data_IF_179314073141
#
_entry.id   IF_179314073141
#
_cell.length_a   1.000
_cell.length_b   1.000
_cell.length_c   1.000
_cell.angle_alpha   90.00
_cell.angle_beta   90.00
_cell.angle_gamma   90.00
#
_symmetry.space_group_name_H-M   'P 1'
#
loop_
_entity.id
_entity.type
_entity.pdbx_description
1 polymer ?
#
# COMPACT_ATOMS: atom_id res chain seq x y z
N UNK A 1 -4.75 -27.47 -4.75
CA UNK A 1 -4.20 -26.06 -3.56
C UNK A 1 -4.98 -24.54 -4.04
N UNK A 2 -5.83 -24.05 -3.41
CA UNK A 2 -6.73 -23.12 -3.45
C UNK A 2 -5.69 -21.87 -3.82
N UNK A 3 -6.10 -21.31 -4.74
CA UNK A 3 -5.09 -19.65 -4.63
C UNK A 3 -5.62 -19.08 -3.04
N UNK A 4 -5.21 -17.70 -2.45
CA UNK A 4 -5.42 -17.09 -1.42
C UNK A 4 -5.71 -15.80 -2.38
N UNK A 5 -5.54 -15.89 -3.36
CA UNK A 5 -6.12 -14.82 -4.37
C UNK A 5 -7.92 -14.34 -4.18
N UNK A 6 -8.04 -13.54 -4.13
CA UNK A 6 -9.67 -13.37 -4.45
C UNK A 6 -10.00 -12.19 -4.55
N UNK A 7 -10.90 -11.74 -5.66
CA UNK A 7 -11.59 -10.39 -6.00
C UNK A 7 -12.48 -10.04 -4.93
N UNK A 8 -12.38 -8.26 -4.40
CA UNK A 8 -13.50 -8.03 -3.28
C UNK A 8 -13.11 -6.30 -4.29
N UNK A 9 -14.63 -5.84 -3.49
CA UNK A 9 -14.99 -4.89 -3.64
C UNK A 9 -14.44 -3.92 -2.54
N UNK A 10 -13.51 -2.51 -2.74
CA UNK A 10 -13.15 -1.97 -1.87
C UNK A 10 -13.60 -1.03 -1.48
N UNK A 11 -13.31 0.20 -0.64
CA UNK A 11 -14.53 1.19 -0.10
C UNK A 11 -12.73 2.30 -0.64
N UNK A 12 -12.55 3.61 -0.77
CA UNK A 12 -11.82 4.44 -0.34
C UNK A 12 -11.46 5.00 1.12
N UNK A 13 -10.18 4.65 1.30
CA UNK A 13 -10.13 4.85 2.98
C UNK A 13 -8.76 6.70 2.86
N UNK A 14 -9.67 7.48 3.57
CA UNK A 14 -7.99 8.41 3.83
C UNK A 14 -6.75 8.30 4.25
N UNK A 15 -5.92 8.63 3.78
CA UNK A 15 -4.80 8.19 4.52
C UNK A 15 -3.89 9.24 4.82
N UNK A 16 -3.06 9.51 5.37
CA UNK A 16 -1.73 9.99 5.98
C UNK A 16 -0.05 9.77 5.26
N UNK A 17 0.22 10.52 4.33
CA UNK A 17 1.65 9.75 3.58
C UNK A 17 2.82 10.50 3.37
N UNK A 18 3.72 9.73 3.04
CA UNK A 18 5.03 10.53 2.64
C UNK A 18 5.19 9.90 1.34
N UNK A 19 5.02 11.02 0.02
CA UNK A 19 5.62 10.59 -0.99
C UNK A 19 7.12 10.27 -1.43
N UNK A 20 7.56 9.12 -2.10
CA UNK A 20 8.68 9.19 -2.25
C UNK A 20 9.02 8.14 -3.47
N UNK A 21 10.21 8.41 -4.19
CA UNK A 21 10.32 7.41 -4.92
C UNK A 21 12.07 6.89 -4.43
N UNK A 22 12.39 5.36 -4.84
CA UNK A 22 12.95 4.97 -4.41
C UNK A 22 13.16 3.59 -5.04
N UNK A 23 15.01 3.04 -5.09
CA UNK A 23 15.47 2.43 -5.92
C UNK A 23 14.99 0.86 -4.89
N UNK A 24 15.00 -0.55 -4.95
CA UNK A 24 14.33 -1.59 -4.43
C UNK A 24 15.55 -1.56 -3.70
N UNK A 25 16.99 -1.13 -3.74
CA UNK A 25 18.05 -1.79 -3.19
C UNK A 25 17.99 -0.41 -1.48
N UNK A 26 16.77 0.29 -2.09
CA UNK A 26 16.60 1.80 -0.68
C UNK A 26 15.55 1.44 0.04
N UNK A 27 14.68 0.51 -0.56
CA UNK A 27 13.12 0.20 0.15
C UNK A 27 13.55 0.03 1.98
N UNK A 28 14.03 -0.37 2.54
CA UNK A 28 14.47 -0.56 3.71
C UNK A 28 14.08 0.20 4.50
N UNK A 29 15.31 1.59 3.91
CA UNK A 29 15.91 2.67 4.67
C UNK A 29 15.03 3.30 4.22
N UNK A 30 14.08 3.72 2.92
CA UNK A 30 12.70 4.72 2.75
C UNK A 30 11.95 4.34 3.77
N UNK A 31 11.53 2.92 3.74
CA UNK A 31 10.61 2.88 4.21
C UNK A 31 10.61 3.28 6.19
N UNK A 32 11.63 3.11 6.69
CA UNK A 32 11.99 3.53 8.21
C UNK A 32 12.13 5.09 8.72
N UNK A 33 12.65 5.97 7.27
CA UNK A 33 12.80 7.29 7.60
C UNK A 33 11.28 8.20 7.40
N UNK A 34 10.63 7.28 6.43
CA UNK A 34 9.08 7.89 6.30
C UNK A 34 7.92 7.32 7.47
N UNK A 35 8.63 6.53 7.76
CA UNK A 35 7.53 6.24 9.24
C UNK A 35 8.31 7.11 10.51
N UNK A 36 9.43 6.69 10.86
CA UNK A 36 10.10 7.74 11.86
C UNK A 36 9.28 9.39 11.53
N UNK A 37 9.01 10.15 10.13
CA UNK A 37 8.59 11.24 10.50
C UNK A 37 6.96 11.30 11.17
N UNK A 38 6.38 9.96 10.19
CA UNK A 38 5.15 9.69 10.05
C UNK A 38 4.57 9.67 11.96
N UNK A 39 5.01 9.15 12.33
CA UNK A 39 5.16 9.28 14.07
C UNK A 39 5.29 10.23 14.57
N UNK A 40 6.23 11.11 14.09
CA UNK A 40 6.44 12.64 14.88
C UNK A 40 5.62 13.43 14.79
N UNK A 41 4.97 13.36 13.44
CA UNK A 41 4.00 13.90 12.91
C UNK A 41 2.95 14.16 12.86
N UNK A 42 2.06 12.97 12.70
CA UNK A 42 0.75 12.31 13.03
C UNK A 42 0.12 12.94 14.21
N UNK A 43 0.50 13.21 15.26
CA UNK A 43 -0.24 13.90 16.62
C UNK A 43 -0.81 15.23 16.37
N UNK A 44 -0.18 15.58 15.29
CA UNK A 44 -0.21 17.33 15.10
C UNK A 44 -1.24 17.37 14.02
N UNK A 45 -1.65 16.62 12.91
CA UNK A 45 -2.62 16.32 12.25
C UNK A 45 -4.18 16.53 13.03
N UNK A 46 -4.82 17.17 11.68
CA UNK A 46 -6.33 17.09 12.70
C UNK A 46 -6.91 15.96 11.55
N UNK A 47 -6.47 14.47 11.72
CA UNK A 47 -6.81 13.71 11.08
C UNK A 47 -7.59 12.38 11.20
N UNK A 48 -7.57 12.25 12.67
CA UNK A 48 -8.65 11.67 13.11
C UNK A 48 -7.57 10.59 14.19
N UNK A 49 -8.10 9.51 14.60
CA UNK A 49 -7.21 8.33 15.06
C UNK A 49 -6.32 7.21 14.08
N UNK A 50 -5.41 7.36 14.22
CA UNK A 50 -4.95 6.84 13.45
C UNK A 50 -5.21 5.13 13.23
N UNK A 51 -5.05 4.48 12.05
CA UNK A 51 -5.93 2.69 11.43
C UNK A 51 -4.02 2.22 11.49
N UNK A 52 -4.30 1.72 10.10
CA UNK A 52 -3.63 0.43 9.95
C UNK A 52 -1.72 0.91 9.36
N UNK A 53 -0.77 0.60 9.34
CA UNK A 53 0.02 1.22 8.21
C UNK A 53 0.19 0.67 7.00
N UNK A 54 0.03 1.46 5.75
CA UNK A 54 0.10 1.22 4.76
C UNK A 54 0.94 2.02 3.93
N UNK A 55 1.40 0.93 2.71
CA UNK A 55 2.21 1.70 1.51
C UNK A 55 1.13 1.11 0.29
N UNK A 56 1.36 2.53 -0.79
CA UNK A 56 0.48 2.32 -1.88
C UNK A 56 1.63 3.09 -3.13
N UNK A 57 1.85 1.87 -3.74
CA UNK A 57 2.38 2.22 -5.46
C UNK A 57 2.15 1.98 -6.61
N UNK A 58 2.98 2.20 -7.72
CA UNK A 58 3.08 2.26 -9.16
C UNK A 58 3.96 1.29 -9.57
N UNK A 59 3.56 0.97 -10.64
CA UNK A 59 5.34 0.53 -11.17
C UNK A 59 6.32 1.18 -11.08
N UNK A 60 7.44 1.05 -11.78
CA UNK A 60 8.58 1.43 -11.55
C UNK A 60 8.86 2.67 -12.88
N UNK A 61 9.25 3.61 -12.49
CA UNK A 61 9.56 4.72 -13.55
C UNK A 61 10.73 4.88 -13.73
N UNK A 62 11.60 5.04 -14.51
CA UNK A 62 12.95 4.88 -14.81
C UNK A 62 13.97 4.57 -13.53
N UNK A 63 13.34 3.05 -13.31
CA UNK A 63 14.00 2.05 -12.38
C UNK A 63 14.02 2.36 -10.90
N UNK A 64 13.22 3.65 -10.35
CA UNK A 64 12.81 4.18 -9.31
C UNK A 64 10.96 3.68 -8.75
N UNK A 65 10.56 3.57 -7.67
CA UNK A 65 9.52 3.03 -7.22
C UNK A 65 8.25 3.91 -6.34
N UNK A 66 7.20 4.57 -7.24
CA UNK A 66 7.05 5.84 -6.69
C UNK A 66 5.85 5.11 -5.81
N UNK A 67 6.22 5.71 -4.36
CA UNK A 67 5.30 5.40 -3.52
C UNK A 67 4.45 6.50 -2.47
N UNK A 68 3.57 5.62 -1.81
CA UNK A 68 3.11 6.61 -0.84
C UNK A 68 3.34 5.78 0.40
N UNK A 69 3.95 6.35 1.39
CA UNK A 69 4.55 5.47 2.72
C UNK A 69 3.61 6.39 4.14
N UNK A 70 2.27 5.46 4.33
CA UNK A 70 1.30 5.65 5.34
C UNK A 70 0.91 5.33 6.34
N UNK A 71 -0.01 5.80 6.57
CA UNK A 71 -0.92 5.35 7.44
C UNK A 71 -2.19 5.62 7.64
N UNK A 72 -3.56 4.60 7.46
CA UNK A 72 -5.05 4.74 7.03
C UNK A 72 -5.59 5.66 8.51
N UNK A 73 -6.45 6.77 8.18
CA UNK A 73 -7.07 7.97 8.93
C UNK A 73 -8.24 8.17 9.14
N UNK A 74 -8.79 8.81 10.08
CA UNK A 74 -10.03 8.52 9.51
C UNK A 74 -10.78 9.98 8.68
N UNK A 75 -9.92 11.14 8.58
CA UNK A 75 -10.58 12.16 7.56
C UNK A 75 -9.09 12.78 6.70
N UNK A 76 -9.33 13.44 5.74
CA UNK A 76 -8.39 14.39 5.32
C UNK A 76 -7.98 15.03 5.78
N UNK A 77 -7.16 16.07 5.43
CA UNK A 77 -6.12 17.12 6.06
C UNK A 77 -5.52 17.95 5.62
N UNK A 78 -4.91 19.10 5.89
CA UNK A 78 -3.70 19.62 5.82
C UNK A 78 -2.65 19.88 5.89
N UNK A 79 -1.42 19.37 4.97
CA UNK A 79 -0.34 18.82 4.22
C UNK A 79 0.44 19.57 5.53
N UNK A 80 1.48 18.70 6.27
CA UNK A 80 2.31 19.80 6.93
C UNK A 80 3.26 19.04 7.70
N UNK A 81 4.38 19.41 7.12
CA UNK A 81 6.03 18.93 7.50
C UNK A 81 6.04 17.74 6.46
N UNK A 82 5.50 17.83 5.07
CA UNK A 82 5.66 16.50 4.05
C UNK A 82 5.28 15.36 4.37
N UNK A 83 3.67 15.93 5.33
CA UNK A 83 3.41 14.67 5.51
C UNK A 83 1.91 15.55 4.49
N UNK A 84 1.33 14.60 3.73
CA UNK A 84 0.01 14.82 2.99
C UNK A 84 -0.73 14.24 3.23
N UNK A 85 -2.46 14.40 2.59
CA UNK A 85 -3.49 13.52 2.81
C UNK A 85 -3.54 13.20 1.24
N UNK A 86 -3.74 11.83 1.67
CA UNK A 86 -4.10 10.99 0.23
C UNK A 86 -5.21 9.63 0.36
N UNK A 87 -5.22 9.05 -0.12
CA UNK A 87 -6.54 7.85 -0.25
C UNK A 87 -5.84 6.40 -0.45
N UNK A 88 -6.52 5.35 -0.26
CA UNK A 88 -6.51 3.88 -0.80
C UNK A 88 -7.62 4.08 -2.12
N UNK A 89 -7.67 3.24 -2.94
CA UNK A 89 -8.25 3.33 -4.14
C UNK A 89 -10.02 2.86 -3.99
N UNK A 90 -10.66 3.15 -4.17
CA UNK A 90 -12.26 1.94 -4.11
C UNK A 90 -12.59 1.78 -5.92
N UNK A 91 -13.28 0.30 -5.45
CA UNK A 91 -13.18 -0.24 -6.79
C UNK A 91 -12.97 -1.66 -6.43
N UNK A 92 -13.00 -2.29 -7.83
CA UNK A 92 -12.66 -4.37 -7.42
C UNK A 92 -11.16 -4.17 -7.24
N UNK A 93 -10.92 -4.93 -6.49
CA UNK A 93 -9.17 -5.68 -6.24
C UNK A 93 -9.00 -6.69 -5.97
N UNK A 94 -7.62 -7.51 -6.53
CA UNK A 94 -7.78 -8.53 -6.11
C UNK A 94 -6.68 -8.48 -4.73
N UNK A 95 -7.18 -9.46 -3.77
CA UNK A 95 -6.80 -9.30 -2.44
C UNK A 95 -5.92 -10.97 -2.26
N UNK A 96 -4.81 -10.56 -1.54
CA UNK A 96 -3.82 -11.54 -1.19
C UNK A 96 -3.62 -10.83 -0.05
N UNK A 97 -3.80 -12.34 1.16
CA UNK A 97 -3.00 -12.54 2.76
C UNK A 97 -1.99 -13.06 2.87
N UNK A 98 -0.55 -12.27 3.10
CA UNK A 98 0.50 -12.38 3.06
C UNK A 98 0.80 -12.61 4.65
N UNK A 99 1.93 -13.70 5.15
CA UNK A 99 1.95 -14.28 6.00
C UNK A 99 3.12 -14.88 5.95
N UNK A 100 3.86 -14.76 7.58
CA UNK A 100 5.48 -15.19 7.25
C UNK A 100 6.34 -14.41 7.68
N UNK A 101 6.38 -13.26 7.50
CA UNK A 101 6.98 -11.94 7.23
C UNK A 101 7.32 -10.87 6.28
N UNK A 102 7.79 -9.78 6.10
CA UNK A 102 8.03 -9.23 5.25
C UNK A 102 8.33 -9.46 4.09
N UNK A 103 9.90 -10.10 4.40
CA UNK A 103 10.60 -10.96 2.88
C UNK A 103 9.97 -11.47 2.55
N UNK A 104 8.70 -11.96 2.87
CA UNK A 104 8.13 -12.40 1.57
C UNK A 104 7.04 -12.06 0.66
N UNK A 105 7.27 -10.67 0.70
CA UNK A 105 6.66 -9.40 0.07
C UNK A 105 6.72 -9.50 -1.58
N UNK A 106 8.18 -9.58 -1.48
CA UNK A 106 8.17 -10.18 -3.42
C UNK A 106 7.36 -10.86 -4.33
N UNK A 107 7.54 -12.21 -3.44
CA UNK A 107 6.95 -13.76 -3.73
C UNK A 107 5.88 -13.17 -4.18
N UNK A 108 4.92 -12.83 -2.76
CA UNK A 108 3.52 -12.85 -2.51
C UNK A 108 2.98 -12.11 -3.90
N UNK A 109 3.49 -10.71 -4.04
CA UNK A 109 3.10 -9.89 -5.75
C UNK A 109 2.94 -10.42 -6.53
N UNK A 110 4.52 -11.52 -7.17
CA UNK A 110 4.65 -12.22 -8.07
C UNK A 110 3.46 -13.02 -7.99
N UNK A 111 2.63 -13.69 -6.67
CA UNK A 111 1.97 -14.60 -6.55
C UNK A 111 0.23 -13.76 -7.15
N UNK A 112 0.47 -12.82 -7.02
CA UNK A 112 -0.58 -11.86 -7.54
C UNK A 112 -0.95 -11.56 -8.63
N UNK A 113 0.26 -11.33 -9.18
CA UNK A 113 0.10 -11.01 -11.06
C UNK A 113 -0.01 -12.09 -11.62
N UNK A 114 0.59 -13.12 -11.10
CA UNK A 114 0.53 -14.76 -12.04
C UNK A 114 -1.03 -14.60 -12.11
N UNK A 115 -0.87 -14.84 -11.26
CA UNK A 115 -2.89 -14.83 -10.37
C UNK A 115 -4.05 -14.65 -10.98
N UNK A 116 -3.49 -12.96 -11.55
CA UNK A 116 -4.24 -12.15 -12.31
C UNK A 116 -4.32 -12.20 -14.08
N UNK A 117 -2.94 -13.05 -14.80
CA UNK A 117 -2.38 -13.57 -15.65
C UNK A 117 -3.52 -14.84 -16.11
N UNK A 118 -3.26 -15.90 -15.15
CA UNK A 118 -4.16 -16.98 -15.11
C UNK A 118 -5.68 -17.16 -15.06
N UNK A 119 -6.03 -15.79 -14.30
CA UNK A 119 -7.55 -15.84 -14.24
C UNK A 119 -8.09 -14.43 -15.23
N UNK A 120 -7.13 -14.04 -16.37
CA UNK A 120 -7.20 -12.94 -17.86
C UNK A 120 -7.95 -11.78 -16.98
N UNK A 121 -7.49 -11.38 -15.21
CA UNK A 121 -7.67 -9.82 -14.48
C UNK A 121 -6.48 -8.74 -15.24
N UNK A 122 -7.19 -7.79 -14.97
CA UNK A 122 -5.99 -6.41 -15.58
C UNK A 122 -5.86 -5.77 -14.69
N UNK A 123 -4.74 -5.69 -14.54
CA UNK A 123 -4.19 -4.80 -13.24
C UNK A 123 -4.42 -3.45 -13.68
N UNK A 124 -4.66 -2.26 -12.80
CA UNK A 124 -4.85 -0.76 -13.09
C UNK A 124 -3.37 0.14 -12.85
N UNK A 125 -2.57 -1.15 -12.30
CA UNK A 125 -0.98 -0.02 -11.90
C UNK A 125 -0.77 0.38 -10.89
N UNK A 126 -1.81 0.56 -10.17
CA UNK A 126 -2.38 0.80 -8.50
C UNK A 126 -2.38 -0.17 -7.67
N UNK A 127 -1.27 -0.52 -6.55
CA UNK A 127 -1.24 -1.54 -5.88
C UNK A 127 -0.84 -1.26 -4.06
N UNK A 128 -1.45 -1.87 -3.10
CA UNK A 128 -1.48 -1.51 -1.87
C UNK A 128 -1.16 -2.28 -0.96
N UNK A 129 -0.34 -2.73 -0.28
CA UNK A 129 -0.75 -3.53 1.41
C UNK A 129 -0.82 -2.53 2.65
N UNK A 130 -1.54 -3.08 3.13
CA UNK A 130 -2.38 -2.81 4.73
C UNK A 130 -1.13 -4.21 5.68
N UNK A 131 -0.62 -3.41 6.60
CA UNK A 131 0.24 -4.03 7.53
C UNK A 131 -0.70 -4.51 8.51
N UNK A 132 -0.31 -5.95 9.14
CA UNK A 132 -1.04 -6.03 10.05
C UNK A 132 0.20 -6.08 11.59
N UNK A 133 0.09 -6.61 12.34
CA UNK A 133 0.58 -6.78 14.03
C UNK A 133 2.14 -7.31 14.17
N UNK A 134 1.90 -8.53 12.87
CA UNK A 134 2.75 -10.02 13.11
C UNK A 134 3.50 -9.94 11.66
N UNK A 135 4.06 -8.88 11.13
CA UNK A 135 4.64 -9.27 10.00
C UNK A 135 4.05 -9.75 8.77
N UNK A 136 2.33 -9.70 9.24
CA UNK A 136 1.77 -10.07 7.72
C UNK A 136 1.07 -8.76 7.02
N UNK A 137 0.38 -8.93 6.00
CA UNK A 137 0.18 -8.07 5.24
C UNK A 137 -1.13 -8.25 4.25
N UNK A 138 -2.04 -7.54 4.18
CA UNK A 138 -2.90 -7.77 3.27
C UNK A 138 -2.43 -7.06 1.65
N UNK A 139 -2.31 -7.99 0.70
CA UNK A 139 -2.14 -7.29 -0.98
C UNK A 139 -3.02 -6.69 -1.63
N UNK A 140 -3.53 -5.61 -2.49
CA UNK A 140 -4.54 -5.39 -2.78
C UNK A 140 -3.55 -4.83 -4.13
N UNK A 141 -4.51 -5.40 -5.24
CA UNK A 141 -3.93 -4.81 -7.14
C UNK A 141 -5.49 -4.32 -7.49
N UNK A 142 -5.57 -3.34 -7.48
CA UNK A 142 -6.66 -2.31 -8.44
C UNK A 142 -6.97 -3.23 -9.61
N UNK A 143 -8.47 -3.45 -9.89
CA UNK A 143 -8.68 -3.56 -11.46
C UNK A 143 -8.92 -2.57 -12.63
N UNK A 144 -8.37 -2.88 -13.76
CA UNK A 144 -8.49 -1.89 -14.94
C UNK A 144 -10.14 -1.71 -15.33
N UNK A 145 -11.05 -3.02 -14.97
CA UNK A 145 -12.06 -3.21 -15.83
C UNK A 145 -12.94 -3.59 -14.52
N UNK A 146 -13.81 -3.98 -14.76
CA UNK A 146 -15.05 -5.02 -13.72
C UNK A 146 -15.13 -6.48 -14.57
#
# INVERSE_FOLDING_TARGET
MTSACTIVTVERQPTAVVRVEAVFAELPQVQRAARARLAAVLPALDAGPAGAACTRWTPPVDGKLPMEIGTIVARPFAAREGIVSSTLPAGRAVRFSMKGGFENLPLAWQTVFDWCKAENHAPAGINWEIYGATEDAELFALLAYD
#
